data_IF_228797774575
#
_entry.id   IF_228797774575
#
_cell.length_a   1.000
_cell.length_b   1.000
_cell.length_c   1.000
_cell.angle_alpha   90.00
_cell.angle_beta   90.00
_cell.angle_gamma   90.00
#
_symmetry.space_group_name_H-M   'P 1'
#
loop_
_entity.id
_entity.type
_entity.pdbx_description
1 polymer ?
#
# COMPACT_ATOMS: atom_id res chain seq x y z
N UNK A 1 -17.99 -7.29 -5.16
CA UNK A 1 -16.88 -8.37 -4.97
C UNK A 1 -15.94 -7.59 -6.46
N UNK A 2 -14.63 -7.72 -5.78
CA UNK A 2 -13.84 -7.32 -6.83
C UNK A 2 -13.58 -8.43 -7.75
N UNK A 3 -12.82 -7.92 -9.40
CA UNK A 3 -11.93 -9.07 -10.05
C UNK A 3 -10.58 -9.07 -9.80
N UNK A 4 -9.91 -9.91 -10.64
CA UNK A 4 -8.55 -10.56 -10.17
C UNK A 4 -7.55 -9.24 -10.99
N UNK A 5 -8.13 -8.54 -12.12
CA UNK A 5 -7.29 -7.65 -12.32
C UNK A 5 -7.67 -6.08 -11.49
N UNK A 6 -8.92 -5.95 -10.72
CA UNK A 6 -8.83 -4.98 -9.65
C UNK A 6 -8.30 -5.20 -8.64
N UNK A 7 -8.06 -6.09 -7.99
CA UNK A 7 -7.14 -6.99 -6.63
C UNK A 7 -5.72 -6.61 -7.17
N UNK A 8 -5.24 -7.02 -8.36
CA UNK A 8 -4.07 -6.56 -9.24
C UNK A 8 -3.88 -5.31 -8.91
N UNK A 9 -4.55 -4.58 -9.46
CA UNK A 9 -4.49 -2.89 -9.45
C UNK A 9 -4.37 -2.20 -7.90
N UNK A 10 -4.94 -2.85 -6.84
CA UNK A 10 -5.10 -2.11 -5.76
C UNK A 10 -3.32 -3.08 -5.17
N UNK A 11 -3.34 -4.22 -5.62
CA UNK A 11 -2.21 -4.94 -5.35
C UNK A 11 -0.47 -3.59 -5.38
N UNK A 12 -1.29 -3.43 -6.83
CA UNK A 12 -0.14 -2.01 -7.72
C UNK A 12 0.16 -0.70 -6.98
N UNK A 13 -1.04 -0.34 -6.33
CA UNK A 13 -0.91 0.34 -5.09
C UNK A 13 -0.17 0.40 -4.23
N UNK A 14 -0.72 -0.46 -3.99
CA UNK A 14 0.58 -0.88 -2.49
C UNK A 14 0.11 -0.13 -0.87
N UNK A 15 1.01 0.14 -0.44
CA UNK A 15 0.79 0.37 1.18
C UNK A 15 -0.28 1.75 1.04
N UNK A 16 -0.60 2.54 -0.21
CA UNK A 16 -1.69 3.65 -0.38
C UNK A 16 -2.67 3.23 -0.05
N UNK A 17 -3.45 1.95 0.07
CA UNK A 17 -4.58 1.22 -0.87
C UNK A 17 -4.92 0.77 1.00
N UNK A 18 -3.91 0.42 1.67
CA UNK A 18 -3.92 0.00 3.26
C UNK A 18 -4.76 1.02 4.15
N UNK A 19 -4.41 2.48 4.48
CA UNK A 19 -5.04 3.21 4.96
C UNK A 19 -6.73 3.47 4.59
N UNK A 20 -6.75 3.43 3.17
CA UNK A 20 -7.93 3.31 2.41
C UNK A 20 -9.09 2.48 2.72
N UNK A 21 -8.52 1.41 3.30
CA UNK A 21 -9.32 0.04 3.78
C UNK A 21 -9.34 -0.30 4.96
N UNK A 22 -9.28 0.76 5.91
CA UNK A 22 -9.71 1.26 7.65
C UNK A 22 -10.87 2.03 7.36
N UNK A 23 -10.86 3.42 6.83
CA UNK A 23 -11.55 3.93 7.58
C UNK A 23 -12.31 4.75 6.15
N UNK A 24 -13.47 5.06 6.04
CA UNK A 24 -14.16 6.49 4.87
C UNK A 24 -13.45 7.59 4.81
N UNK A 25 -12.82 8.27 5.56
CA UNK A 25 -12.25 9.06 5.65
C UNK A 25 -10.95 8.89 5.42
N UNK A 26 -10.17 7.93 5.46
CA UNK A 26 -8.53 7.08 4.86
C UNK A 26 -9.12 6.95 3.38
N UNK A 27 -9.85 6.30 2.63
CA UNK A 27 -10.55 6.45 1.79
C UNK A 27 -10.69 7.59 0.82
N UNK A 28 -11.38 8.45 1.19
CA UNK A 28 -11.66 10.27 0.79
C UNK A 28 -10.52 10.45 0.47
N UNK A 29 -9.40 10.72 1.71
CA UNK A 29 -7.83 11.02 1.30
C UNK A 29 -7.74 10.31 0.13
N UNK A 30 -7.38 9.41 0.39
CA UNK A 30 -6.82 8.72 -1.06
C UNK A 30 -6.73 9.22 -2.39
N UNK A 31 -8.40 9.22 -2.60
CA UNK A 31 -8.83 9.56 -3.95
C UNK A 31 -9.06 10.51 -3.97
N UNK A 32 -8.51 11.60 -3.09
CA UNK A 32 -7.86 13.19 -3.27
C UNK A 32 -6.89 13.48 -3.44
N UNK A 33 -5.84 12.43 -3.05
CA UNK A 33 -4.89 12.37 -3.53
C UNK A 33 -3.84 12.57 -4.30
N UNK A 34 -4.36 12.71 -5.90
CA UNK A 34 -4.20 12.69 -7.19
C UNK A 34 -2.87 11.69 -7.12
N UNK A 35 -2.83 10.87 -6.39
CA UNK A 35 -1.45 9.37 -6.42
C UNK A 35 -1.78 8.77 -7.59
N UNK A 36 -0.28 8.38 -8.58
CA UNK A 36 -0.20 7.65 -9.65
C UNK A 36 1.52 7.28 -9.42
N UNK A 37 1.43 6.11 -10.05
CA UNK A 37 2.59 5.46 -10.54
C UNK A 37 2.54 5.02 -12.28
N UNK A 38 3.75 5.62 -12.40
CA UNK A 38 4.64 5.17 -13.86
C UNK A 38 6.12 4.23 -13.73
N UNK A 39 6.08 3.10 -14.17
CA UNK A 39 6.62 2.08 -13.76
C UNK A 39 6.79 0.96 -14.43
N UNK A 40 7.68 -0.17 -13.71
CA UNK A 40 6.91 -1.48 -14.45
C UNK A 40 5.76 -2.10 -13.67
N UNK A 41 5.22 -3.07 -14.45
CA UNK A 41 4.87 -3.84 -13.50
C UNK A 41 5.17 -4.78 -12.30
N UNK A 42 4.32 -5.05 -11.13
CA UNK A 42 4.58 -5.69 -9.90
C UNK A 42 5.25 -7.47 -10.56
N UNK A 43 5.93 -7.95 -9.44
CA UNK A 43 6.05 -9.20 -9.88
C UNK A 43 4.98 -10.23 -10.24
N UNK A 44 4.42 -11.05 -10.58
CA UNK A 44 3.58 -11.93 -10.99
C UNK A 44 2.44 -10.71 -11.47
N UNK A 45 2.02 -9.55 -11.60
CA UNK A 45 0.98 -9.33 -12.31
C UNK A 45 1.15 -8.87 -13.42
N UNK A 46 -0.20 -8.48 -14.31
CA UNK A 46 -0.29 -8.61 -15.92
C UNK A 46 0.86 -7.58 -16.33
N UNK A 47 1.55 -7.89 -17.45
CA UNK A 47 2.47 -6.52 -18.08
C UNK A 47 2.17 -5.53 -18.24
N UNK A 48 0.81 -5.33 -18.45
CA UNK A 48 0.18 -3.83 -18.85
C UNK A 48 0.07 -3.50 -17.99
N UNK A 49 -0.25 -3.74 -16.93
CA UNK A 49 -0.71 -2.75 -15.80
C UNK A 49 0.94 -2.74 -14.64
N UNK A 50 1.87 -1.99 -15.54
CA UNK A 50 2.99 -1.34 -14.75
C UNK A 50 2.97 0.18 -14.76
N UNK A 51 1.22 0.45 -14.55
CA UNK A 51 0.98 1.98 -13.91
C UNK A 51 -0.25 2.53 -13.58
N UNK A 52 -0.40 3.50 -12.55
CA UNK A 52 -2.03 3.44 -12.33
C UNK A 52 -1.71 5.02 -12.08
N UNK A 53 -3.22 5.82 -12.18
CA UNK A 53 -3.50 7.38 -11.68
C UNK A 53 -4.98 7.15 -10.56
N UNK A 54 -5.10 7.95 -10.01
CA UNK A 54 -6.37 8.09 -8.55
C UNK A 54 -6.78 9.43 -9.46
N UNK A 55 -7.59 9.09 -10.00
CA UNK A 55 -7.98 10.85 -10.50
C UNK A 55 -10.14 10.55 -10.51
N UNK A 56 -10.66 11.54 -9.72
CA UNK A 56 -12.44 11.99 -10.08
C UNK A 56 -12.71 10.50 -9.48
N UNK A 57 -12.19 10.11 -8.12
CA UNK A 57 -12.76 8.70 -7.36
C UNK A 57 -12.78 7.73 -7.73
N UNK A 58 -11.54 7.34 -8.75
CA UNK A 58 -11.49 6.40 -9.27
C UNK A 58 -10.11 5.96 -9.18
N UNK A 59 -9.47 4.88 -9.19
CA UNK A 59 -8.02 4.63 -9.51
C UNK A 59 -8.15 3.43 -11.14
N UNK A 60 -7.20 4.28 -11.86
CA UNK A 60 -7.30 3.38 -13.14
C UNK A 60 -6.13 3.45 -13.61
N UNK A 61 -6.04 1.81 -14.57
CA UNK A 61 -4.75 1.25 -15.13
C UNK A 61 -4.81 0.53 -16.39
N UNK A 62 -4.29 0.84 -17.49
CA UNK A 62 -2.78 2.03 -17.21
C UNK A 62 -3.45 3.11 -17.00
N UNK A 63 -2.32 4.08 -16.48
CA UNK A 63 -2.24 5.44 -16.89
C UNK A 63 -1.56 5.90 -18.17
N UNK A 64 -0.86 5.44 -18.67
CA UNK A 64 -0.48 5.17 -19.68
C UNK A 64 -1.33 4.66 -21.16
N UNK A 65 -1.21 5.43 -22.24
CA UNK A 65 -1.97 4.99 -23.46
C UNK A 65 -3.32 5.33 -23.78
N UNK A 66 -4.01 4.41 -24.66
CA UNK A 66 -5.10 5.34 -24.71
C UNK A 66 -5.89 4.32 -24.33
N UNK A 67 -6.07 3.44 -23.88
CA UNK A 67 -6.98 2.41 -23.47
C UNK A 67 -6.59 2.15 -21.76
N UNK A 68 -7.86 2.75 -21.06
CA UNK A 68 -7.54 2.38 -19.83
C UNK A 68 -8.83 0.80 -19.82
N UNK A 69 -7.57 -0.38 -19.11
CA UNK A 69 -8.70 -1.48 -18.92
C UNK A 69 -9.33 -2.33 -17.48
N UNK A 70 -8.51 -1.56 -16.69
CA UNK A 70 -8.95 -1.49 -15.24
C UNK A 70 -9.49 -0.51 -14.76
N UNK A 71 -10.48 -0.24 -13.99
CA UNK A 71 -10.98 0.55 -13.40
C UNK A 71 -11.43 0.45 -11.40
N UNK A 72 -10.79 0.83 -10.85
CA UNK A 72 -11.48 0.76 -9.09
C UNK A 72 -12.00 2.02 -8.63
N UNK A 73 -13.30 2.09 -8.52
CA UNK A 73 -13.81 2.97 -7.82
C UNK A 73 -14.24 3.28 -6.12
N UNK A 74 -14.54 3.99 -5.25
CA UNK A 74 -14.42 4.29 -4.02
C UNK A 74 -15.48 3.40 -3.60
N UNK A 75 -16.72 3.43 -4.39
CA UNK A 75 -18.10 2.24 -4.27
C UNK A 75 -17.37 0.79 -4.48
N UNK A 76 -16.50 0.55 -4.63
CA UNK A 76 -16.12 -0.79 -4.82
C UNK A 76 -15.43 -1.03 -3.88
N UNK A 77 -14.49 -0.39 -2.73
CA UNK A 77 -14.01 0.06 -2.74
C UNK A 77 -14.59 -0.39 -1.04
N UNK A 78 -15.32 0.96 -1.02
CA UNK A 78 -16.33 0.42 0.35
C UNK A 78 -17.43 -1.06 0.43
N UNK A 79 -17.18 -1.49 -0.97
CA UNK A 79 -17.91 -2.62 -0.33
C UNK A 79 -16.86 -3.33 -0.81
N UNK A 80 -15.78 -3.90 -0.80
CA UNK A 80 -14.81 -4.77 -0.80
C UNK A 80 -14.60 -4.88 0.69
N UNK A 81 -14.59 -3.72 1.42
CA UNK A 81 -14.00 -3.61 2.71
C UNK A 81 -14.85 -4.47 3.43
N UNK A 82 -16.07 -4.63 3.41
CA UNK A 82 -17.49 -5.07 3.91
C UNK A 82 -16.96 -6.36 3.99
N UNK A 83 -15.76 -6.84 2.99
CA UNK A 83 -15.99 -8.31 2.77
C UNK A 83 -14.65 -9.11 3.45
N UNK A 84 -13.80 -8.29 3.82
CA UNK A 84 -12.86 -8.43 4.55
C UNK A 84 -12.66 -8.94 5.77
N UNK A 85 -11.90 -10.32 6.19
CA UNK A 85 -12.17 -10.84 7.46
C UNK A 85 -11.38 -10.28 8.81
N UNK A 86 -12.23 -9.90 9.90
CA UNK A 86 -11.91 -8.60 11.10
C UNK A 86 -11.02 -9.13 11.46
N UNK A 87 -10.02 -10.36 11.27
CA UNK A 87 -8.60 -10.41 11.53
C UNK A 87 -7.59 -9.44 11.10
N UNK A 88 -7.77 -9.40 9.82
CA UNK A 88 -6.98 -8.92 8.99
C UNK A 88 -6.80 -7.35 8.76
N UNK A 89 -8.81 -6.94 8.71
CA UNK A 89 -9.05 -5.37 9.51
C UNK A 89 -8.25 -5.14 11.05
N UNK A 90 -8.28 -6.07 11.47
CA UNK A 90 -7.27 -5.51 12.83
C UNK A 90 -5.90 -5.54 13.20
N UNK A 91 -5.37 -6.62 12.20
CA UNK A 91 -4.00 -6.68 11.91
C UNK A 91 -3.56 -5.02 11.08
N UNK A 92 -4.15 -5.14 10.20
CA UNK A 92 -4.02 -3.75 9.48
C UNK A 92 -3.86 -2.60 10.08
N UNK A 93 -5.23 -2.06 10.97
CA UNK A 93 -5.16 -1.03 12.14
C UNK A 93 -3.84 -0.99 13.24
N UNK A 94 -3.45 -2.11 13.57
CA UNK A 94 -2.37 -2.10 14.22
C UNK A 94 -1.16 -1.71 13.43
N UNK A 95 -1.13 -2.11 12.22
CA UNK A 95 0.27 -1.55 11.35
C UNK A 95 0.02 -0.38 11.50
N UNK A 96 -1.23 0.61 10.75
CA UNK A 96 -1.44 1.75 10.39
C UNK A 96 -0.85 2.66 12.50
N UNK A 97 -1.56 1.87 13.48
CA UNK A 97 -0.62 2.58 14.68
C UNK A 97 0.37 2.37 14.82
N UNK A 98 1.12 0.97 14.73
CA UNK A 98 2.88 1.13 15.02
C UNK A 98 3.41 2.47 13.74
N UNK A 99 2.78 2.78 12.45
CA UNK A 99 3.51 3.18 11.48
C UNK A 99 3.68 4.97 11.89
N UNK A 100 2.08 5.00 13.11
CA UNK A 100 1.72 6.88 13.62
C UNK A 100 2.93 6.64 14.92
N UNK A 101 2.41 6.02 15.37
CA UNK A 101 3.71 5.69 16.71
C UNK A 101 5.15 6.04 16.55
N UNK A 102 5.72 5.40 15.35
CA UNK A 102 7.01 5.36 15.03
C UNK A 102 7.58 6.64 13.91
N UNK A 103 6.26 7.10 13.48
CA UNK A 103 6.67 8.78 12.68
C UNK A 103 6.92 9.62 14.10
N UNK A 104 5.68 9.44 15.18
CA UNK A 104 5.67 10.10 16.21
C UNK A 104 6.99 10.32 17.05
N UNK A 105 7.58 9.11 17.30
CA UNK A 105 8.50 8.50 18.11
C UNK A 105 10.34 9.31 16.69
N UNK A 106 9.96 9.53 15.69
CA UNK A 106 11.65 9.98 14.84
C UNK A 106 10.72 11.59 14.59
N UNK A 107 10.10 12.53 14.85
CA UNK A 107 9.08 13.33 15.09
C UNK A 107 10.43 14.82 14.42
N UNK A 108 11.06 14.18 16.08
CA UNK A 108 12.09 15.39 16.51
C UNK A 108 13.37 15.07 16.08
N UNK A 109 13.51 14.12 14.95
CA UNK A 109 14.81 13.73 14.12
C UNK A 109 15.19 14.65 13.67
N UNK A 110 16.72 14.97 13.42
CA UNK A 110 17.08 15.70 12.26
C UNK A 110 17.75 14.85 11.18
N UNK A 111 17.03 15.17 9.99
CA UNK A 111 17.41 14.95 8.72
C UNK A 111 18.42 14.96 7.98
N UNK A 112 19.10 16.01 8.60
CA UNK A 112 20.33 16.83 8.18
C UNK A 112 21.32 16.33 7.58
N UNK A 113 21.85 15.37 8.01
CA UNK A 113 22.44 14.16 7.66
C UNK A 113 22.75 13.38 6.37
N UNK A 114 21.23 13.60 5.87
CA UNK A 114 21.03 13.48 4.32
C UNK A 114 21.40 14.63 3.69
N UNK A 115 22.19 16.14 4.20
CA UNK A 115 22.18 17.08 3.56
C UNK A 115 23.78 16.78 2.89
N UNK A 116 24.34 16.79 1.77
CA UNK A 116 25.57 16.70 1.58
C UNK A 116 26.52 17.46 2.33
N UNK A 117 27.78 17.23 3.07
CA UNK A 117 28.70 17.26 4.01
C UNK A 117 28.67 17.02 5.21
N UNK A 118 28.05 15.87 5.41
CA UNK A 118 28.35 14.95 7.01
C UNK A 118 28.58 15.81 7.99
N UNK A 119 28.74 17.38 8.45
CA UNK A 119 28.72 17.79 9.46
C UNK A 119 27.21 18.32 10.17
N UNK A 120 27.09 16.84 11.42
CA UNK A 120 26.12 17.61 12.17
C UNK A 120 25.98 19.14 12.63
N UNK A 121 25.15 19.60 12.66
CA UNK A 121 24.81 21.22 13.23
C UNK A 121 23.62 21.21 13.95
N UNK A 122 24.03 21.76 15.01
CA UNK A 122 22.24 21.81 16.14
C UNK A 122 21.57 22.47 15.20
N UNK A 123 20.08 22.26 14.73
CA UNK A 123 19.67 23.32 14.18
C UNK A 123 17.97 23.33 14.74
N UNK A 124 17.34 24.16 14.76
CA UNK A 124 15.68 24.49 14.93
C UNK A 124 14.88 24.04 13.67
N UNK A 125 13.91 23.44 14.16
CA UNK A 125 12.79 23.30 12.87
C UNK A 125 12.01 24.69 12.21
N UNK A 126 11.27 24.40 11.46
CA UNK A 126 10.70 25.33 11.40
C UNK A 126 9.34 26.31 11.73
N UNK A 127 9.76 25.42 13.14
CA UNK A 127 8.37 25.99 14.36
C UNK A 127 9.48 26.28 16.05
N UNK A 128 10.60 26.49 15.16
CA UNK A 128 11.61 26.63 16.65
C UNK A 128 12.08 25.73 17.71
N UNK A 129 11.74 24.22 17.26
CA UNK A 129 11.30 23.17 17.91
C UNK A 129 12.86 22.75 17.77
N UNK A 130 13.66 22.08 18.93
CA UNK A 130 15.39 21.71 19.17
C UNK A 130 15.25 20.44 17.93
N UNK A 131 15.62 19.89 17.73
CA UNK A 131 15.74 18.67 16.74
C UNK A 131 17.18 18.37 17.10
N UNK A 132 17.79 16.74 17.30
CA UNK A 132 18.68 15.91 17.44
C UNK A 132 18.92 14.84 16.14
N UNK A 133 19.99 14.56 16.50
CA UNK A 133 20.50 13.87 15.29
C UNK A 133 20.52 12.12 16.14
N UNK A 134 19.59 11.59 15.72
CA UNK A 134 19.57 9.90 16.13
C UNK A 134 20.85 9.19 16.12
N UNK A 135 21.28 8.75 16.77
CA UNK A 135 22.31 7.68 17.56
C UNK A 135 22.63 6.91 15.63
N UNK A 136 23.41 6.11 15.25
CA UNK A 136 23.62 5.50 14.73
C UNK A 136 22.53 4.11 15.48
N UNK A 137 22.37 3.90 16.59
CA UNK A 137 21.37 2.90 17.18
C UNK A 137 19.97 3.34 17.23
N UNK A 138 19.77 4.13 17.44
CA UNK A 138 18.37 4.61 16.97
C UNK A 138 17.97 4.61 15.45
N UNK A 139 18.69 4.70 14.87
CA UNK A 139 18.21 4.51 13.18
C UNK A 139 18.34 3.43 12.82
N UNK A 140 19.02 2.64 13.72
CA UNK A 140 19.23 0.91 12.94
C UNK A 140 17.96 0.20 13.37
N UNK A 141 17.49 0.62 14.51
CA UNK A 141 16.51 0.59 15.47
C UNK A 141 15.30 0.91 14.52
N UNK A 142 15.15 1.85 14.11
CA UNK A 142 14.02 3.08 12.94
C UNK A 142 13.97 2.26 11.70
N UNK A 143 15.37 1.49 11.75
CA UNK A 143 15.26 0.73 9.99
C UNK A 143 14.53 -0.46 10.34
N UNK A 144 14.69 -1.22 11.37
CA UNK A 144 14.51 -2.49 11.25
C UNK A 144 12.47 -2.57 11.21
N UNK A 145 12.42 -1.51 12.85
CA UNK A 145 10.58 -1.36 13.30
C UNK A 145 10.22 -1.13 11.84
N UNK A 146 10.99 -0.04 10.64
CA UNK A 146 9.97 0.29 9.17
C UNK A 146 9.89 -0.70 8.28
N UNK A 147 11.28 -1.63 8.06
CA UNK A 147 11.36 -2.52 7.20
C UNK A 147 10.26 -3.84 7.83
N UNK A 148 10.29 -4.03 8.90
CA UNK A 148 9.43 -4.94 9.67
C UNK A 148 8.28 -4.50 9.32
N UNK A 149 7.40 -3.65 9.74
CA UNK A 149 6.06 -2.70 9.25
C UNK A 149 5.91 -2.88 7.87
N UNK A 150 6.85 -2.56 6.92
CA UNK A 150 6.69 -2.58 5.68
C UNK A 150 6.50 -4.58 5.52
N UNK A 151 6.74 -5.39 5.59
CA UNK A 151 6.94 -6.41 5.34
C UNK A 151 5.71 -7.14 5.96
N UNK A 152 5.24 -6.67 7.43
CA UNK A 152 3.68 -6.90 7.19
C UNK A 152 2.37 -6.49 6.84
N UNK A 153 2.66 -5.33 6.37
CA UNK A 153 1.73 -4.89 5.79
C UNK A 153 1.42 -5.17 4.49
N UNK A 154 2.40 -5.76 3.55
CA UNK A 154 3.10 -6.65 2.34
C UNK A 154 1.84 -7.80 2.58
N UNK A 155 2.33 -8.58 3.60
CA UNK A 155 1.74 -9.87 3.89
C UNK A 155 0.27 -9.86 4.23
N UNK A 156 -0.14 -9.16 4.77
CA UNK A 156 -1.40 -8.62 5.31
C UNK A 156 -2.11 -8.23 4.63
N UNK A 157 -1.73 -7.31 3.02
CA UNK A 157 -2.51 -6.68 1.96
C UNK A 157 -2.81 -7.87 0.81
N UNK A 158 -1.42 -8.63 0.70
CA UNK A 158 -1.63 -9.98 -0.19
C UNK A 158 -2.74 -10.76 0.55
N UNK A 159 -2.85 -10.86 1.66
CA UNK A 159 -3.90 -12.02 2.27
C UNK A 159 -5.35 -11.31 2.24
N UNK A 160 -5.21 -10.01 2.27
CA UNK A 160 -6.98 -9.02 2.24
C UNK A 160 -6.82 -9.02 0.46
N UNK A 161 -6.38 -9.13 -0.60
CA UNK A 161 -6.24 -8.92 -2.12
C UNK A 161 -6.65 -10.55 -2.25
N UNK A 162 -5.89 -11.09 -1.81
CA UNK A 162 -6.33 -12.57 -1.97
C UNK A 162 -5.22 -13.09 -3.13
N UNK A 163 -4.05 -12.30 -3.36
CA UNK A 163 -3.09 -12.01 -4.38
C UNK A 163 -1.87 -13.06 -4.63
N UNK A 164 -1.98 -13.87 -5.87
CA UNK A 164 -1.01 -15.12 -5.80
C UNK A 164 -2.17 -16.54 -5.12
N UNK A 165 -3.24 -16.16 -4.66
CA UNK A 165 -3.42 -17.55 -4.58
C UNK A 165 -4.12 -18.30 -5.88
N UNK A 166 -4.22 -19.48 -5.88
CA UNK A 166 -5.33 -20.35 -7.20
C UNK A 166 -6.30 -20.42 -6.54
N UNK A 167 -7.54 -20.02 -7.85
CA UNK A 167 -8.84 -20.08 -7.43
C UNK A 167 -9.39 -21.67 -7.08
N UNK A 168 -9.41 -21.58 -5.52
CA UNK A 168 -9.77 -23.21 -4.97
C UNK A 168 -10.87 -23.54 -5.81
N UNK A 169 -10.75 -24.40 -7.17
CA UNK A 169 -11.96 -25.40 -7.64
C UNK A 169 -11.68 -25.17 -9.01
N UNK A 170 -10.74 -24.55 -9.82
CA UNK A 170 -10.99 -25.02 -10.89
C UNK A 170 -10.05 -25.38 -11.69
N UNK A 171 -10.13 -27.13 -11.01
CA UNK A 171 -9.23 -28.40 -10.92
C UNK A 171 -10.69 -29.68 -11.31
N UNK A 172 -11.92 -28.96 -10.76
CA UNK A 172 -12.84 -29.45 -11.35
C UNK A 172 -13.51 -29.69 -12.79
N UNK A 173 -13.48 -29.08 -13.20
CA UNK A 173 -14.01 -28.76 -14.77
C UNK A 173 -13.33 -29.29 -15.95
N UNK A 174 -12.41 -30.13 -15.94
CA UNK A 174 -12.02 -30.91 -16.67
C UNK A 174 -11.67 -32.47 -16.56
N UNK A 175 -12.29 -33.29 -15.31
CA UNK A 175 -12.80 -34.13 -15.14
C UNK A 175 -14.13 -35.23 -15.87
N UNK A 176 -13.51 -36.22 -17.14
CA UNK A 176 -14.31 -36.89 -17.74
C UNK A 176 -15.65 -36.44 -18.57
N UNK A 177 -15.64 -35.89 -19.49
CA UNK A 177 -16.60 -36.27 -20.65
C UNK A 177 -15.82 -36.87 -21.59
N UNK A 178 -15.93 -37.95 -21.89
CA UNK A 178 -15.12 -39.09 -22.55
C UNK A 178 -15.66 -40.62 -22.06
N UNK A 179 -16.27 -41.62 -22.38
CA UNK A 179 -17.16 -41.89 -23.93
C UNK A 179 -17.73 -42.98 -23.59
N UNK A 180 -18.89 -43.04 -23.86
CA UNK A 180 -19.77 -44.49 -23.72
C UNK A 180 -19.18 -45.64 -24.42
#
# INVERSE_FOLDING_TARGET
MLSDDQRWLLWTVGLGISRALLSDEGLDSYMASMNSYYGTARPGAPQWMDSYQTRAGRITSPARGDEIRVTVTAKQIRAFRKTIPAELLTELAAIDKAETDEHRRTELWCRCHFAKGGEVKPHKDFRQREQYHPSDAEDSEHMEIVVGLRRRESDCLKAILAIGQEPVGQLALFGSEALA
#
